data_IF_110710764391
#
_entry.id   IF_110710764391
#
_cell.length_a   1.000
_cell.length_b   1.000
_cell.length_c   1.000
_cell.angle_alpha   90.00
_cell.angle_beta   90.00
_cell.angle_gamma   90.00
#
_symmetry.space_group_name_H-M   'P 1'
#
loop_
_entity.id
_entity.type
_entity.pdbx_description
1 polymer ?
#
# COMPACT_ATOMS: atom_id res chain seq x y z
N UNK A 1 -41.35 -34.60 -1.24
CA UNK A 1 -39.92 -35.56 -0.48
C UNK A 1 -39.64 -34.59 0.64
N UNK A 2 -39.00 -35.92 1.99
CA UNK A 2 -39.34 -34.76 3.36
C UNK A 2 -38.13 -35.88 3.91
N UNK A 3 -36.88 -35.21 4.88
CA UNK A 3 -35.61 -35.54 4.67
C UNK A 3 -36.40 -36.05 6.50
N UNK A 4 -36.02 -37.44 6.87
CA UNK A 4 -36.39 -37.88 8.35
C UNK A 4 -35.08 -38.16 8.80
N UNK A 5 -33.60 -38.57 8.54
CA UNK A 5 -32.54 -38.76 9.17
C UNK A 5 -31.73 -38.61 8.38
N UNK A 6 -29.96 -38.38 8.62
CA UNK A 6 -29.10 -38.18 8.08
C UNK A 6 -27.98 -39.15 9.09
N UNK A 7 -27.30 -39.92 8.49
CA UNK A 7 -26.14 -40.29 9.15
C UNK A 7 -25.23 -40.68 8.20
N UNK A 8 -23.82 -40.49 8.85
CA UNK A 8 -22.85 -40.39 8.31
C UNK A 8 -21.63 -41.35 8.72
N UNK A 9 -21.09 -41.85 8.08
CA UNK A 9 -19.83 -42.92 8.44
C UNK A 9 -18.62 -42.49 8.06
N UNK A 10 -17.59 -42.22 8.53
CA UNK A 10 -16.13 -42.33 8.24
C UNK A 10 -16.08 -40.96 7.18
N UNK A 11 -17.06 -39.73 7.10
CA UNK A 11 -16.84 -38.30 6.53
C UNK A 11 -15.90 -37.34 7.45
N UNK A 12 -15.04 -36.63 6.76
CA UNK A 12 -14.41 -35.69 6.99
C UNK A 12 -13.67 -35.70 8.11
N UNK A 13 -13.74 -34.72 9.37
CA UNK A 13 -13.60 -34.83 10.52
C UNK A 13 -14.50 -36.07 11.34
N UNK A 14 -15.07 -36.68 10.60
CA UNK A 14 -15.33 -38.22 11.40
C UNK A 14 -14.95 -39.20 11.17
N UNK A 15 -13.75 -39.13 11.02
CA UNK A 15 -12.67 -40.46 10.66
C UNK A 15 -13.17 -41.58 11.60
N UNK A 16 -13.11 -42.63 11.34
CA UNK A 16 -13.60 -43.95 12.15
C UNK A 16 -14.93 -43.83 12.57
N UNK A 17 -15.64 -42.80 12.04
CA UNK A 17 -16.70 -42.88 13.39
C UNK A 17 -17.84 -42.50 12.72
N UNK A 18 -18.83 -42.65 13.17
CA UNK A 18 -20.27 -42.72 13.30
C UNK A 18 -20.71 -41.12 13.97
N UNK A 19 -21.83 -40.37 12.44
CA UNK A 19 -22.98 -39.31 13.67
C UNK A 19 -24.03 -39.20 12.96
N UNK A 20 -25.40 -38.96 13.65
CA UNK A 20 -26.67 -39.28 13.01
C UNK A 20 -27.11 -38.25 13.89
N UNK A 21 -28.03 -37.46 12.66
CA UNK A 21 -29.24 -36.51 12.79
C UNK A 21 -30.57 -37.51 12.73
N UNK A 22 -31.24 -37.40 13.68
CA UNK A 22 -32.48 -38.23 13.74
C UNK A 22 -33.41 -37.25 14.02
N UNK A 23 -34.72 -37.33 13.75
CA UNK A 23 -36.10 -36.63 14.02
C UNK A 23 -36.30 -35.66 13.85
N UNK A 24 -35.80 -35.27 11.93
CA UNK A 24 -36.27 -34.58 11.68
C UNK A 24 -37.70 -34.01 11.69
N UNK A 25 -37.87 -33.27 11.97
CA UNK A 25 -39.38 -33.17 11.66
C UNK A 25 -40.20 -32.17 10.75
N UNK A 26 -41.61 -31.93 10.57
CA UNK A 26 -42.12 -30.96 10.08
C UNK A 26 -41.75 -29.73 10.22
N UNK A 27 -41.59 -28.84 9.08
CA UNK A 27 -41.29 -26.98 9.60
C UNK A 27 -40.10 -26.88 9.83
N UNK A 28 -39.57 -25.72 10.39
CA UNK A 28 -38.31 -25.28 10.55
C UNK A 28 -37.45 -26.34 11.72
N UNK A 29 -36.40 -26.67 11.18
CA UNK A 29 -35.31 -27.46 11.66
C UNK A 29 -34.29 -26.78 12.21
N UNK A 30 -33.54 -26.55 13.30
CA UNK A 30 -32.30 -25.79 13.51
C UNK A 30 -31.30 -26.49 14.08
N UNK A 31 -30.29 -26.78 13.19
CA UNK A 31 -29.03 -27.72 13.95
C UNK A 31 -28.29 -26.78 14.33
N UNK A 32 -27.84 -26.51 15.67
CA UNK A 32 -27.57 -25.76 16.53
C UNK A 32 -26.03 -26.24 17.09
N UNK A 33 -24.74 -25.96 16.76
CA UNK A 33 -23.73 -26.52 16.79
C UNK A 33 -22.37 -25.42 17.43
N UNK A 34 -21.47 -25.64 17.85
CA UNK A 34 -20.35 -24.71 17.61
C UNK A 34 -19.66 -24.90 16.23
N UNK A 35 -18.79 -23.78 16.02
CA UNK A 35 -18.01 -23.69 14.80
C UNK A 35 -17.00 -24.88 14.52
N UNK A 36 -16.98 -25.41 13.46
CA UNK A 36 -16.45 -26.68 13.41
C UNK A 36 -16.79 -28.13 14.10
N UNK A 37 -18.06 -27.69 14.69
CA UNK A 37 -18.85 -28.98 14.75
C UNK A 37 -18.90 -30.04 13.37
N UNK A 38 -19.35 -29.52 12.36
CA UNK A 38 -19.34 -30.85 10.74
C UNK A 38 -20.84 -30.16 10.44
N UNK A 39 -21.84 -28.74 10.85
CA UNK A 39 -22.99 -28.61 10.18
C UNK A 39 -22.58 -28.74 9.36
N UNK A 40 -21.61 -27.97 8.15
CA UNK A 40 -21.15 -27.68 6.71
C UNK A 40 -21.10 -29.26 6.05
N UNK A 41 -20.22 -30.05 7.34
CA UNK A 41 -19.98 -31.23 6.50
C UNK A 41 -20.86 -32.49 6.62
N UNK A 42 -22.33 -31.86 7.47
CA UNK A 42 -23.54 -32.63 6.90
C UNK A 42 -24.51 -32.47 5.90
N UNK A 43 -24.08 -30.92 5.58
CA UNK A 43 -24.60 -30.77 4.63
C UNK A 43 -23.78 -31.53 3.17
N UNK A 44 -22.70 -30.59 3.44
CA UNK A 44 -22.02 -31.17 1.88
C UNK A 44 -22.27 -32.79 1.53
N UNK A 45 -22.26 -33.80 2.95
CA UNK A 45 -22.68 -34.86 2.66
C UNK A 45 -24.06 -35.76 1.92
N UNK A 46 -25.27 -34.96 2.33
CA UNK A 46 -26.15 -34.89 1.96
C UNK A 46 -26.07 -34.48 -0.21
N UNK A 47 -25.99 -33.17 -0.03
CA UNK A 47 -25.69 -33.30 -1.67
C UNK A 47 -25.01 -34.39 -2.33
N UNK A 48 -23.64 -34.76 -1.80
CA UNK A 48 -22.97 -35.62 -2.60
C UNK A 48 -23.81 -36.83 -2.47
N UNK A 49 -24.89 -37.24 -1.49
CA UNK A 49 -25.75 -38.76 -1.52
C UNK A 49 -26.79 -38.36 -2.59
N UNK A 50 -26.66 -37.10 -3.23
CA UNK A 50 -28.39 -36.85 -3.86
C UNK A 50 -27.78 -36.60 -5.56
N UNK A 51 -27.24 -35.85 -5.46
CA UNK A 51 -26.34 -35.11 -6.77
C UNK A 51 -24.88 -35.66 -7.61
N UNK A 52 -24.37 -36.94 -7.16
CA UNK A 52 -22.80 -37.29 -7.46
C UNK A 52 -23.43 -39.04 -7.73
N UNK A 53 -23.31 -39.34 -8.31
CA UNK A 53 -23.21 -41.06 -8.35
C UNK A 53 -22.15 -41.76 -7.30
N UNK A 54 -22.51 -42.73 -6.80
CA UNK A 54 -21.55 -43.69 -6.53
C UNK A 54 -20.02 -44.19 -6.72
N UNK A 55 -20.10 -44.02 -7.86
CA UNK A 55 -19.07 -44.41 -8.53
C UNK A 55 -17.93 -43.01 -8.62
N UNK A 56 -18.83 -42.08 -8.55
CA UNK A 56 -17.78 -40.83 -8.67
C UNK A 56 -16.60 -40.35 -8.30
N UNK A 57 -15.77 -39.74 -9.01
CA UNK A 57 -14.23 -39.49 -8.23
C UNK A 57 -14.42 -38.10 -8.69
N UNK A 58 -15.38 -37.29 -8.65
CA UNK A 58 -15.05 -35.70 -7.94
C UNK A 58 -14.80 -35.15 -7.24
N UNK A 59 -14.51 -33.63 -7.03
CA UNK A 59 -13.70 -33.58 -6.15
C UNK A 59 -14.47 -33.35 -4.82
N UNK A 60 -15.91 -32.98 -5.04
CA UNK A 60 -16.55 -32.87 -4.16
C UNK A 60 -16.77 -34.34 -3.15
N UNK A 61 -16.71 -35.67 -3.69
CA UNK A 61 -16.29 -36.48 -2.94
C UNK A 61 -15.01 -37.09 -2.62
N UNK A 62 -13.95 -36.43 -3.38
CA UNK A 62 -12.55 -36.06 -2.51
C UNK A 62 -13.00 -35.32 -0.92
N UNK A 63 -13.46 -34.16 -1.05
CA UNK A 63 -13.58 -33.39 0.02
C UNK A 63 -13.93 -34.04 1.34
N UNK A 64 -15.06 -34.98 1.12
CA UNK A 64 -15.59 -35.98 2.05
C UNK A 64 -15.14 -36.89 2.80
N UNK A 65 -13.71 -37.34 2.08
CA UNK A 65 -12.88 -38.08 2.78
C UNK A 65 -11.78 -37.45 3.57
N UNK A 66 -12.02 -38.02 4.99
CA UNK A 66 -10.70 -38.17 5.96
C UNK A 66 -9.34 -38.25 5.37
N UNK A 67 -8.73 -37.31 6.11
CA UNK A 67 -7.18 -37.14 6.24
C UNK A 67 -6.37 -38.67 5.90
N UNK A 68 -6.81 -39.79 7.18
CA UNK A 68 -6.57 -40.56 7.41
C UNK A 68 -6.95 -41.55 6.46
N UNK A 69 -7.95 -41.20 5.47
CA UNK A 69 -7.89 -41.95 3.87
C UNK A 69 -9.34 -43.10 4.66
N UNK A 70 -9.86 -43.90 3.93
CA UNK A 70 -11.24 -44.16 3.60
C UNK A 70 -12.23 -44.35 2.89
N UNK A 71 -13.27 -45.10 3.23
CA UNK A 71 -14.84 -45.25 2.41
C UNK A 71 -15.38 -44.40 2.88
N UNK A 72 -16.02 -42.78 2.72
CA UNK A 72 -17.23 -42.40 3.19
C UNK A 72 -18.68 -43.38 2.97
N UNK A 73 -18.96 -43.13 4.01
CA UNK A 73 -20.36 -43.72 3.93
C UNK A 73 -21.90 -42.46 4.24
N UNK A 74 -23.06 -42.35 3.30
CA UNK A 74 -23.86 -41.75 3.55
C UNK A 74 -25.27 -42.44 3.59
N UNK A 75 -25.89 -41.88 4.47
CA UNK A 75 -27.09 -42.74 4.55
C UNK A 75 -28.21 -41.33 5.05
N UNK A 76 -29.52 -41.49 4.51
CA UNK A 76 -31.00 -40.62 4.75
C UNK A 76 -31.82 -41.63 4.56
N UNK A 77 -32.48 -41.08 5.45
CA UNK A 77 -33.90 -41.72 5.64
C UNK A 77 -35.13 -40.96 5.01
N UNK A 78 -36.02 -41.01 4.15
CA UNK A 78 -36.80 -39.92 3.77
C UNK A 78 -38.01 -40.76 3.11
N UNK A 79 -39.23 -39.82 3.61
CA UNK A 79 -40.30 -39.84 3.48
C UNK A 79 -41.22 -39.22 1.81
N UNK A 80 -41.68 -40.39 0.98
CA UNK A 80 -42.60 -39.78 -0.14
C UNK A 80 -43.59 -40.17 -0.49
N UNK A 81 -44.16 -39.50 -0.96
CA UNK A 81 -45.82 -39.98 -1.26
C UNK A 81 -45.86 -41.82 -1.73
N UNK A 82 -44.67 -42.37 -2.56
CA UNK A 82 -44.52 -43.65 -2.58
C UNK A 82 -44.36 -44.66 -1.33
N UNK A 83 -44.06 -43.85 0.00
CA UNK A 83 -43.17 -44.42 1.08
C UNK A 83 -42.25 -43.62 1.52
N UNK A 84 -41.59 -44.75 2.89
CA UNK A 84 -40.49 -44.60 3.85
C UNK A 84 -39.21 -45.06 2.84
N UNK A 85 -38.42 -44.44 2.64
CA UNK A 85 -37.20 -44.87 2.31
C UNK A 85 -35.49 -44.73 2.34
N UNK A 86 -35.09 -45.31 3.24
CA UNK A 86 -33.61 -45.35 3.09
C UNK A 86 -32.51 -45.49 1.97
N UNK A 87 -31.88 -44.21 2.35
CA UNK A 87 -30.98 -44.27 0.69
C UNK A 87 -29.57 -44.29 1.47
N UNK A 88 -28.93 -45.57 0.74
CA UNK A 88 -27.28 -45.35 1.35
C UNK A 88 -26.30 -45.53 0.24
N UNK A 89 -25.18 -44.43 0.60
CA UNK A 89 -24.30 -44.63 -0.92
C UNK A 89 -22.88 -44.73 0.15
N UNK A 90 -21.71 -45.81 -0.75
CA UNK A 90 -20.76 -45.83 -0.19
C UNK A 90 -19.46 -45.36 -1.41
N UNK A 91 -18.29 -44.25 -1.04
CA UNK A 91 -17.50 -44.14 -1.97
C UNK A 91 -16.34 -44.62 -1.61
N UNK A 92 -15.34 -44.65 -2.74
CA UNK A 92 -14.26 -45.30 -2.62
C UNK A 92 -14.29 -47.26 -2.64
N UNK A 93 -13.56 -47.17 -1.70
CA UNK A 93 -13.23 -48.57 -1.91
C UNK A 93 -14.73 -49.25 -0.59
N UNK A 94 -15.30 -50.96 -1.86
CA UNK A 94 -16.78 -51.20 -1.25
C UNK A 94 -17.94 -50.15 -1.69
N UNK A 95 -17.59 -49.23 -3.01
CA UNK A 95 -18.72 -48.73 -3.26
C UNK A 95 -19.99 -49.54 -3.72
N UNK A 96 -21.09 -48.83 -3.14
CA UNK A 96 -22.82 -48.97 -3.37
C UNK A 96 -23.28 -47.74 -3.41
N UNK A 97 -24.60 -48.15 -4.24
CA UNK A 97 -25.98 -47.24 -3.67
C UNK A 97 -26.93 -48.55 -3.96
N UNK A 98 -27.74 -47.69 -2.58
CA UNK A 98 -28.81 -48.84 -2.08
C UNK A 98 -29.79 -47.89 -1.87
N UNK A 99 -31.00 -48.78 -2.08
CA UNK A 99 -32.50 -48.06 -1.71
C UNK A 99 -33.37 -49.13 -1.23
N UNK A 100 -33.93 -48.88 0.41
CA UNK A 100 -34.29 -50.07 0.88
C UNK A 100 -35.66 -49.05 1.29
N UNK A 101 -37.13 -49.89 1.80
CA UNK A 101 -38.11 -49.31 2.24
C UNK A 101 -38.07 -49.69 3.85
N UNK A 102 -38.27 -48.70 4.18
CA UNK A 102 -37.87 -48.52 5.69
C UNK A 102 -39.00 -49.08 6.64
N UNK A 103 -40.43 -49.67 6.13
CA UNK A 103 -40.99 -50.60 6.85
C UNK A 103 -40.59 -51.62 6.63
N UNK A 104 -40.46 -52.27 5.45
CA UNK A 104 -40.66 -53.91 5.58
C UNK A 104 -38.95 -53.80 5.46
N UNK A 105 -38.15 -53.49 5.25
CA UNK A 105 -36.56 -53.82 5.51
C UNK A 105 -35.80 -54.13 3.61
N UNK A 106 -36.84 -54.60 3.24
CA UNK A 106 -36.62 -54.79 1.37
C UNK A 106 -35.35 -53.78 1.39
N UNK A 107 -35.11 -54.84 -0.05
CA UNK A 107 -33.92 -53.72 -0.95
C UNK A 107 -35.03 -53.30 -2.23
N UNK A 108 -35.39 -52.17 -2.38
CA UNK A 108 -36.17 -51.86 -4.00
C UNK A 108 -35.55 -51.83 -5.15
N UNK A 109 -34.09 -51.32 -4.67
CA UNK A 109 -33.11 -50.93 -6.02
C UNK A 109 -31.43 -51.25 -5.67
N UNK A 110 -30.63 -51.46 -6.26
CA UNK A 110 -29.25 -51.76 -5.97
C UNK A 110 -28.45 -50.76 -7.14
N UNK A 111 -27.44 -50.31 -6.78
CA UNK A 111 -26.56 -50.07 -7.79
C UNK A 111 -27.10 -48.76 -8.94
N UNK A 112 -27.08 -49.37 -10.21
CA UNK A 112 -27.65 -47.72 -10.98
C UNK A 112 -28.98 -47.84 -10.81
N UNK A 113 -29.78 -49.33 -10.45
CA UNK A 113 -31.14 -48.55 -10.22
C UNK A 113 -31.50 -48.16 -8.76
N UNK A 114 -30.76 -47.88 -7.61
CA UNK A 114 -30.50 -47.00 -6.82
C UNK A 114 -30.35 -45.56 -7.73
N UNK A 115 -29.56 -45.46 -8.08
CA UNK A 115 -29.21 -43.85 -8.85
C UNK A 115 -30.59 -43.57 -9.60
N UNK A 116 -31.11 -44.67 -10.22
CA UNK A 116 -31.87 -44.06 -11.24
C UNK A 116 -33.61 -43.69 -10.18
N UNK A 117 -33.59 -44.73 -8.71
CA UNK A 117 -34.53 -43.88 -7.92
C UNK A 117 -34.19 -42.72 -7.57
N UNK A 118 -33.11 -42.52 -7.05
CA UNK A 118 -32.53 -40.94 -6.64
C UNK A 118 -32.66 -40.00 -7.42
N UNK A 119 -32.30 -40.32 -8.97
CA UNK A 119 -32.41 -38.92 -9.29
C UNK A 119 -33.95 -38.80 -9.89
N UNK A 120 -34.92 -40.17 -9.99
CA UNK A 120 -36.18 -39.46 -9.85
C UNK A 120 -36.89 -38.76 -8.91
N UNK A 121 -36.71 -38.74 -7.68
CA UNK A 121 -36.79 -38.18 -6.55
C UNK A 121 -36.02 -36.97 -6.65
N UNK A 122 -35.52 -36.57 -7.02
CA UNK A 122 -34.96 -35.49 -7.26
C UNK A 122 -35.22 -34.17 -8.95
N UNK A 123 -35.27 -35.24 -9.68
CA UNK A 123 -35.92 -34.41 -11.00
C UNK A 123 -37.31 -34.53 -11.48
N UNK A 124 -37.92 -33.96 -10.36
CA UNK A 124 -39.64 -33.52 -10.49
C UNK A 124 -39.67 -32.44 -11.11
N UNK A 125 -39.31 -31.96 -12.17
CA UNK A 125 -40.29 -30.95 -12.99
C UNK A 125 -39.07 -29.41 -12.46
N UNK A 126 -39.74 -28.80 -13.20
CA UNK A 126 -38.67 -26.96 -12.67
C UNK A 126 -39.63 -26.49 -11.75
N UNK A 127 -40.31 -27.03 -10.61
CA UNK A 127 -40.35 -26.63 -9.40
C UNK A 127 -40.08 -27.81 -8.50
N UNK A 128 -39.86 -28.58 -8.83
CA UNK A 128 -39.41 -29.88 -7.62
C UNK A 128 -38.12 -29.80 -6.67
N UNK A 129 -38.78 -30.27 -5.11
CA UNK A 129 -37.72 -29.96 -4.54
C UNK A 129 -36.17 -30.18 -4.35
N UNK A 130 -35.53 -30.23 -5.03
CA UNK A 130 -34.38 -30.63 -5.21
C UNK A 130 -33.44 -29.00 -4.98
N UNK A 131 -34.19 -28.38 -6.16
CA UNK A 131 -33.42 -26.85 -6.30
C UNK A 131 -33.57 -26.00 -4.59
N UNK A 132 -34.54 -27.07 -3.52
CA UNK A 132 -34.18 -25.59 -2.69
C UNK A 132 -33.97 -26.87 -1.50
N UNK A 133 -33.35 -28.09 -2.04
CA UNK A 133 -31.97 -28.39 -0.72
C UNK A 133 -31.11 -28.04 -0.29
N UNK A 134 -30.35 -26.85 -1.24
CA UNK A 134 -29.20 -26.20 -1.36
C UNK A 134 -28.86 -24.65 -1.06
N UNK A 135 -28.59 -24.14 -0.26
CA UNK A 135 -27.99 -22.77 -0.24
C UNK A 135 -27.15 -22.12 0.54
N UNK A 136 -26.12 -22.35 0.18
CA UNK A 136 -24.29 -22.54 0.10
C UNK A 136 -24.39 -21.23 0.92
N UNK A 137 -24.25 -20.49 1.94
CA UNK A 137 -24.32 -19.28 3.00
C UNK A 137 -22.49 -19.51 2.95
N UNK A 138 -21.69 -18.55 1.60
CA UNK A 138 -20.83 -18.07 1.79
C UNK A 138 -19.65 -18.99 0.90
N UNK A 139 -19.64 -18.21 -0.28
CA UNK A 139 -18.32 -18.72 -1.34
C UNK A 139 -17.59 -17.36 -1.34
N UNK A 140 -16.46 -17.39 -0.07
CA UNK A 140 -15.53 -16.57 -0.09
C UNK A 140 -14.50 -16.93 -0.05
N UNK A 141 -14.21 -18.16 -0.73
CA UNK A 141 -13.24 -19.67 -1.11
C UNK A 141 -13.23 -19.01 -2.51
N UNK A 142 -11.84 -18.39 -2.66
CA UNK A 142 -11.47 -18.23 -3.96
C UNK A 142 -10.91 -20.28 -4.62
N UNK A 143 -11.97 -20.67 -5.53
CA UNK A 143 -11.58 -22.10 -5.91
C UNK A 143 -12.64 -21.78 -6.71
N UNK A 144 -12.48 -21.90 -8.80
CA UNK A 144 -13.15 -22.69 -9.15
C UNK A 144 -13.99 -22.27 -10.20
N UNK A 145 -15.07 -21.77 -9.70
CA UNK A 145 -16.30 -21.81 -10.36
C UNK A 145 -16.17 -20.39 -11.38
N UNK A 146 -16.91 -20.60 -13.01
CA UNK A 146 -16.64 -19.17 -14.04
C UNK A 146 -17.57 -18.53 -13.61
N UNK A 147 -17.84 -16.85 -14.13
CA UNK A 147 -18.56 -16.29 -13.79
C UNK A 147 -19.89 -16.40 -14.30
N UNK A 148 -19.97 -17.21 -15.48
CA UNK A 148 -21.36 -17.38 -15.90
C UNK A 148 -22.07 -18.60 -14.82
N UNK A 149 -21.40 -19.41 -14.71
CA UNK A 149 -22.30 -20.65 -13.55
C UNK A 149 -22.65 -20.10 -12.26
N UNK A 150 -22.08 -18.58 -12.03
CA UNK A 150 -22.40 -18.18 -11.05
C UNK A 150 -23.65 -17.31 -10.71
N UNK A 151 -23.34 -16.40 -12.09
CA UNK A 151 -25.00 -16.01 -12.76
C UNK A 151 -25.97 -16.43 -12.43
N UNK A 152 -26.14 -17.90 -13.54
CA UNK A 152 -27.15 -18.71 -13.65
C UNK A 152 -28.03 -19.56 -12.08
N UNK A 153 -26.67 -19.89 -11.36
CA UNK A 153 -27.14 -19.95 -9.69
C UNK A 153 -27.58 -19.07 -9.25
N UNK A 154 -27.45 -17.85 -9.44
CA UNK A 154 -27.97 -16.37 -8.67
C UNK A 154 -28.80 -16.12 -9.09
N UNK A 155 -29.80 -16.37 -10.25
CA UNK A 155 -30.77 -16.40 -10.88
C UNK A 155 -31.69 -17.83 -10.54
N UNK A 156 -31.12 -18.63 -10.10
CA UNK A 156 -31.62 -19.95 -9.85
C UNK A 156 -32.10 -19.42 -8.06
N UNK A 157 -31.14 -18.73 -7.91
CA UNK A 157 -31.73 -18.26 -6.26
C UNK A 157 -32.45 -17.24 -6.01
N UNK A 158 -33.04 -16.32 -6.80
CA UNK A 158 -33.94 -15.50 -7.01
C UNK A 158 -35.41 -15.85 -7.74
N UNK A 159 -35.60 -16.87 -8.22
CA UNK A 159 -36.90 -17.29 -8.54
C UNK A 159 -37.64 -18.51 -7.50
N UNK A 160 -36.73 -19.04 -6.71
CA UNK A 160 -36.76 -19.77 -5.67
C UNK A 160 -36.85 -19.32 -4.23
N UNK A 161 -36.26 -18.01 -3.83
CA UNK A 161 -36.95 -17.11 -2.85
C UNK A 161 -38.08 -16.65 -2.93
N UNK A 162 -38.65 -16.33 -4.34
CA UNK A 162 -39.48 -15.65 -4.58
C UNK A 162 -40.88 -16.51 -4.95
N UNK A 163 -40.98 -18.13 -5.06
CA UNK A 163 -42.08 -18.95 -4.73
C UNK A 163 -41.90 -19.56 -3.27
N UNK A 164 -41.31 -19.52 -2.82
CA UNK A 164 -41.14 -20.15 -1.17
C UNK A 164 -41.64 -18.90 0.13
N UNK A 165 -41.41 -17.65 -0.59
CA UNK A 165 -41.20 -16.72 0.59
C UNK A 165 -42.50 -15.76 0.86
N UNK A 166 -43.68 -16.19 -0.25
CA UNK A 166 -44.72 -15.38 -0.30
C UNK A 166 -45.81 -15.33 0.42
N UNK A 167 -45.51 -15.53 1.65
CA UNK A 167 -46.90 -15.22 2.85
C UNK A 167 -46.17 -15.47 4.05
N UNK A 168 -45.00 -15.71 5.27
CA UNK A 168 -45.00 -15.34 6.18
C UNK A 168 -43.73 -15.26 6.72
N UNK A 169 -43.17 -15.15 5.76
CA UNK A 169 -41.24 -14.78 6.62
C UNK A 169 -41.15 -13.07 6.15
N UNK A 170 -42.04 -12.90 5.52
CA UNK A 170 -41.74 -11.26 4.53
C UNK A 170 -41.58 -10.27 5.71
N UNK A 171 -42.39 -10.17 7.37
CA UNK A 171 -41.91 -9.18 8.08
C UNK A 171 -41.11 -9.25 8.80
N UNK A 172 -40.32 -10.92 8.96
CA UNK A 172 -38.81 -10.71 10.11
C UNK A 172 -37.64 -10.74 9.44
N UNK A 173 -38.13 -10.69 8.02
CA UNK A 173 -36.19 -10.76 7.66
C UNK A 173 -36.05 -9.46 6.36
N UNK A 174 -35.38 -8.10 7.03
CA UNK A 174 -34.94 -7.35 6.23
C UNK A 174 -34.51 -7.64 4.63
N UNK A 175 -34.49 -8.68 4.00
CA UNK A 175 -33.70 -9.20 2.91
C UNK A 175 -34.41 -9.04 1.78
N UNK A 176 -35.90 -8.55 1.87
CA UNK A 176 -36.68 -7.69 0.79
C UNK A 176 -36.02 -6.03 0.32
N UNK A 177 -36.07 -5.96 1.65
CA UNK A 177 -35.82 -4.58 1.81
C UNK A 177 -34.67 -3.73 1.46
N UNK A 178 -33.31 -4.46 1.82
CA UNK A 178 -31.88 -4.94 1.40
C UNK A 178 -31.80 -4.82 -0.26
N UNK A 179 -32.49 -5.75 -0.53
CA UNK A 179 -31.96 -5.72 -2.18
C UNK A 179 -33.05 -4.50 -2.93
N UNK A 180 -34.37 -4.05 -2.28
CA UNK A 180 -34.46 -2.90 -3.06
C UNK A 180 -33.76 -1.79 -2.83
N UNK A 181 -33.01 -1.76 -1.75
CA UNK A 181 -32.29 -0.67 -1.48
C UNK A 181 -31.03 -1.02 -2.34
N UNK A 182 -30.40 -1.94 -2.67
CA UNK A 182 -29.03 -2.45 -3.55
C UNK A 182 -29.78 -2.19 -4.96
N UNK A 183 -31.04 -2.49 -5.60
CA UNK A 183 -31.11 -2.39 -6.60
C UNK A 183 -31.29 -0.41 -6.91
N UNK A 184 -31.84 -0.14 -6.29
CA UNK A 184 -31.79 1.69 -6.11
C UNK A 184 -30.91 2.14 -6.40
N UNK A 185 -29.55 1.13 -5.47
CA UNK A 185 -27.99 1.90 -5.78
C UNK A 185 -27.83 1.92 -6.71
N UNK A 186 -27.55 0.71 -7.32
CA UNK A 186 -26.95 0.24 -8.56
C UNK A 186 -27.60 1.14 -9.79
N UNK A 187 -28.97 1.07 -9.72
CA UNK A 187 -29.67 2.12 -10.75
C UNK A 187 -29.18 3.32 -10.42
N UNK A 188 -29.17 4.16 -9.45
CA UNK A 188 -28.47 5.78 -9.05
C UNK A 188 -26.88 5.86 -9.62
N UNK A 189 -26.23 4.72 -9.49
CA UNK A 189 -25.21 4.06 -9.68
C UNK A 189 -24.46 4.04 -11.19
N UNK A 190 -25.39 3.85 -12.09
CA UNK A 190 -25.18 3.23 -13.62
C UNK A 190 -26.08 4.41 -14.01
N UNK A 191 -26.43 5.49 -13.15
CA UNK A 191 -26.32 6.56 -13.96
C UNK A 191 -25.31 7.46 -13.66
N UNK A 192 -24.29 7.54 -12.97
CA UNK A 192 -22.88 8.17 -13.26
C UNK A 192 -21.72 7.12 -13.97
N UNK A 193 -21.72 6.48 -13.81
CA UNK A 193 -20.52 5.36 -14.15
C UNK A 193 -20.81 4.55 -15.53
N UNK A 194 -19.79 3.90 -16.14
CA UNK A 194 -20.04 3.13 -17.10
C UNK A 194 -20.02 1.19 -15.84
N UNK A 195 -20.25 0.09 -16.90
CA UNK A 195 -20.10 -1.38 -16.61
C UNK A 195 -18.80 -1.25 -15.94
N UNK A 196 -17.26 -0.52 -16.34
CA UNK A 196 -16.31 -0.92 -15.95
C UNK A 196 -15.95 0.52 -14.20
N UNK A 197 -17.07 0.72 -14.06
CA UNK A 197 -17.07 1.85 -12.86
C UNK A 197 -16.41 3.30 -13.38
N UNK A 198 -16.22 3.42 -14.60
CA UNK A 198 -15.63 4.57 -15.07
C UNK A 198 -16.95 5.89 -15.12
N UNK A 199 -16.38 7.06 -15.06
CA UNK A 199 -17.49 8.26 -15.26
C UNK A 199 -18.18 8.29 -16.46
N UNK A 200 -19.21 8.28 -16.48
CA UNK A 200 -19.82 8.46 -17.59
C UNK A 200 -19.32 9.72 -18.92
N UNK A 201 -19.02 9.76 -20.09
CA UNK A 201 -18.34 11.27 -20.73
C UNK A 201 -19.88 11.90 -20.55
N UNK A 202 -20.09 13.28 -20.53
CA UNK A 202 -20.62 14.48 -20.58
C UNK A 202 -21.40 14.04 -19.43
N UNK A 203 -21.31 13.42 -18.36
CA UNK A 203 -22.24 13.27 -17.10
C UNK A 203 -21.96 13.91 -16.22
N UNK A 204 -23.11 14.17 -15.20
CA UNK A 204 -22.59 14.71 -13.68
C UNK A 204 -21.56 14.38 -13.08
N UNK A 205 -21.15 13.30 -13.14
CA UNK A 205 -19.54 12.60 -12.19
C UNK A 205 -18.52 13.39 -12.80
N UNK A 206 -18.39 13.09 -14.59
CA UNK A 206 -17.20 13.37 -15.11
C UNK A 206 -17.27 14.35 -15.23
N UNK A 207 -17.86 15.97 -14.97
CA UNK A 207 -18.03 17.32 -15.11
C UNK A 207 -17.64 17.80 -13.57
N UNK A 208 -17.94 16.86 -12.38
CA UNK A 208 -17.31 17.07 -11.11
C UNK A 208 -16.08 16.78 -11.30
N UNK A 209 -15.77 15.70 -11.69
CA UNK A 209 -14.30 15.08 -11.41
C UNK A 209 -13.49 16.12 -12.45
N UNK A 210 -13.69 16.16 -13.98
CA UNK A 210 -13.13 17.35 -14.42
C UNK A 210 -12.89 18.49 -13.74
N UNK A 211 -13.82 19.61 -12.87
CA UNK A 211 -13.68 20.38 -12.40
C UNK A 211 -12.75 20.15 -10.71
N UNK A 212 -12.60 19.04 -10.42
CA UNK A 212 -11.97 18.86 -9.06
C UNK A 212 -10.11 19.06 -9.87
N UNK A 213 -10.25 18.65 -10.87
CA UNK A 213 -8.56 18.31 -11.65
C UNK A 213 -8.69 19.83 -12.07
N UNK A 214 -8.81 20.47 -12.59
CA UNK A 214 -8.88 22.03 -12.83
C UNK A 214 -8.63 22.98 -11.81
N UNK A 215 -9.37 22.76 -10.62
CA UNK A 215 -9.08 23.49 -9.66
C UNK A 215 -7.83 22.93 -8.90
N UNK A 216 -7.68 21.53 -9.07
CA UNK A 216 -6.07 21.13 -8.09
C UNK A 216 -5.22 22.11 -9.05
N UNK A 217 -5.01 21.95 -10.43
CA UNK A 217 -4.30 22.58 -11.77
C UNK A 217 -4.47 23.93 -10.82
N UNK A 218 -5.20 24.57 -10.74
CA UNK A 218 -5.19 26.22 -10.21
C UNK A 218 -4.54 26.16 -9.10
N UNK A 219 -4.73 25.98 -7.63
CA UNK A 219 -4.49 25.65 -6.60
C UNK A 219 -3.26 25.97 -6.56
N UNK A 220 -2.15 24.83 -7.32
CA UNK A 220 -0.90 24.49 -7.39
C UNK A 220 -0.50 25.35 -8.46
N UNK A 221 -0.48 26.33 -9.52
CA UNK A 221 -0.02 27.44 -9.64
C UNK A 221 -0.54 28.91 -9.32
N UNK A 222 -1.79 28.88 -8.32
CA UNK A 222 -1.46 30.00 -7.63
C UNK A 222 -0.33 29.82 -6.01
N UNK A 223 -0.60 28.62 -5.75
CA UNK A 223 0.47 28.23 -4.49
C UNK A 223 1.96 28.66 -4.98
N UNK A 224 2.63 28.34 -6.43
CA UNK A 224 3.50 28.76 -6.45
C UNK A 224 3.75 30.04 -6.58
N UNK A 225 2.60 31.15 -7.36
CA UNK A 225 2.56 32.38 -7.27
C UNK A 225 3.26 33.12 -6.30
N UNK A 226 2.25 32.50 -4.83
CA UNK A 226 1.72 33.19 -3.67
C UNK A 226 3.47 33.06 -3.07
N UNK A 227 4.16 31.59 -4.01
CA UNK A 227 5.71 31.40 -2.72
C UNK A 227 6.36 32.18 -3.55
N UNK A 228 6.15 32.68 -4.86
CA UNK A 228 7.39 33.30 -5.56
C UNK A 228 7.34 34.61 -4.94
N UNK A 229 5.92 35.48 -4.56
CA UNK A 229 5.57 37.05 -4.49
C UNK A 229 5.89 36.87 -3.01
N UNK A 230 5.66 35.98 -2.23
CA UNK A 230 6.09 35.77 -0.84
C UNK A 230 7.67 36.23 -1.27
N UNK A 231 8.55 35.56 -1.52
CA UNK A 231 9.94 35.29 -1.40
C UNK A 231 10.64 37.18 -2.15
N UNK A 232 9.59 37.30 -2.86
CA UNK A 232 10.17 39.13 -3.40
C UNK A 232 9.97 39.96 -3.04
N UNK A 233 8.09 39.85 -1.48
CA UNK A 233 8.18 40.73 -0.52
C UNK A 233 9.19 40.48 0.24
N UNK A 234 9.93 40.01 0.72
CA UNK A 234 11.13 39.26 1.90
C UNK A 234 12.00 40.23 1.52
N UNK A 235 12.71 39.81 0.42
CA UNK A 235 13.76 40.09 -0.47
C UNK A 235 13.60 42.03 -0.92
N UNK A 236 12.62 42.27 -0.86
CA UNK A 236 12.78 44.10 -0.82
C UNK A 236 12.48 44.83 0.19
N UNK A 237 11.79 43.44 1.43
CA UNK A 237 11.83 44.45 2.90
C UNK A 237 13.19 44.41 3.43
N UNK A 238 14.09 43.25 3.15
CA UNK A 238 15.63 43.25 3.56
C UNK A 238 15.93 43.80 2.80
N UNK A 239 15.65 44.83 1.27
CA UNK A 239 16.62 45.56 0.85
C UNK A 239 16.56 46.86 1.58
N UNK A 240 15.24 46.84 1.52
CA UNK A 240 14.97 48.48 2.00
C UNK A 240 15.18 48.74 3.80
N UNK A 241 15.66 47.94 4.24
CA UNK A 241 16.16 47.89 6.02
C UNK A 241 17.44 48.01 5.40
N UNK A 242 18.24 47.54 4.96
CA UNK A 242 19.71 47.43 4.31
C UNK A 242 19.81 49.08 4.40
N UNK A 243 18.80 49.67 2.73
CA UNK A 243 18.89 51.46 2.43
C UNK A 243 18.89 51.78 3.67
N UNK A 244 18.39 51.38 4.44
CA UNK A 244 17.71 52.82 5.94
C UNK A 244 18.99 52.62 6.72
N UNK A 245 19.54 51.05 6.74
CA UNK A 245 20.63 51.15 7.30
C UNK A 245 22.45 52.18 6.86
N UNK A 246 22.01 51.97 5.42
CA UNK A 246 23.25 52.45 4.74
C UNK A 246 23.53 54.12 4.39
N UNK A 247 21.58 54.38 4.16
CA UNK A 247 21.32 56.13 4.13
C UNK A 247 21.27 56.46 5.50
N UNK A 248 21.62 55.73 6.87
CA UNK A 248 21.28 56.57 8.05
C UNK A 248 22.68 57.50 7.84
N UNK A 249 22.17 59.11 8.12
CA UNK A 249 23.21 60.10 8.33
C UNK A 249 24.34 59.94 9.39
N UNK A 250 23.86 59.41 10.39
CA UNK A 250 24.35 59.06 11.27
C UNK A 250 25.76 58.39 11.13
N UNK A 251 25.72 57.23 10.52
CA UNK A 251 26.49 56.41 10.54
C UNK A 251 27.32 56.22 8.96
N UNK A 252 26.23 57.52 8.11
CA UNK A 252 27.45 57.68 6.84
C UNK A 252 28.36 59.08 7.52
N UNK A 253 28.02 60.03 8.55
CA UNK A 253 29.17 60.90 8.68
C UNK A 253 30.59 59.71 9.33
N UNK A 254 29.97 59.14 10.38
CA UNK A 254 31.15 58.17 10.91
C UNK A 254 32.26 57.48 9.90
N UNK A 255 31.19 57.12 8.47
CA UNK A 255 32.25 56.53 7.76
C UNK A 255 33.08 57.08 7.33
N UNK A 256 32.52 58.67 6.36
CA UNK A 256 33.39 59.65 6.24
C UNK A 256 34.43 60.02 6.79
N UNK A 257 33.98 60.65 7.88
CA UNK A 257 35.00 60.78 8.69
C UNK A 257 36.07 59.67 9.80
N UNK A 258 36.18 58.75 9.32
CA UNK A 258 36.78 57.29 9.53
C UNK A 258 37.88 57.35 8.14
N UNK A 259 37.49 57.37 7.13
CA UNK A 259 38.09 57.80 5.63
C UNK A 259 38.62 59.04 5.94
N UNK A 260 38.09 60.08 5.96
CA UNK A 260 39.48 61.11 6.00
C UNK A 260 40.30 61.25 7.18
N UNK A 261 40.27 60.20 8.42
CA UNK A 261 41.19 60.28 9.44
C UNK A 261 42.52 59.10 8.81
N UNK A 262 41.85 58.22 8.37
CA UNK A 262 42.73 56.84 7.49
C UNK A 262 43.55 57.35 6.43
N UNK A 263 42.95 58.23 5.72
CA UNK A 263 43.46 59.13 4.45
C UNK A 263 44.67 60.11 5.30
N UNK A 264 44.19 60.80 5.60
CA UNK A 264 45.36 61.94 6.87
C UNK A 264 46.55 60.78 6.90
N UNK A 265 45.84 59.96 7.84
CA UNK A 265 47.21 58.81 8.89
C UNK A 265 47.95 58.19 7.42
N UNK A 266 47.33 57.85 6.55
CA UNK A 266 48.09 57.27 4.91
C UNK A 266 49.00 58.06 4.59
N UNK A 267 48.49 59.55 4.38
CA UNK A 267 49.58 60.61 4.26
C UNK A 267 50.78 61.09 5.18
N UNK A 268 50.05 61.16 6.42
CA UNK A 268 51.16 61.56 7.15
C UNK A 268 52.64 59.76 7.46
N UNK A 269 51.83 58.67 7.55
CA UNK A 269 53.16 57.46 6.79
C UNK A 269 53.47 57.73 5.71
N UNK A 270 53.06 58.37 4.84
CA UNK A 270 53.75 58.45 3.58
C UNK A 270 54.77 59.51 3.72
N UNK A 271 54.56 60.81 4.50
CA UNK A 271 55.18 61.60 4.68
C UNK A 271 56.58 61.36 5.44
N UNK A 272 56.32 60.59 6.28
CA UNK A 272 57.60 59.71 7.12
C UNK A 272 58.56 59.00 6.39
N UNK A 273 57.92 57.75 5.53
CA UNK A 273 58.83 57.24 4.77
C UNK A 273 59.54 57.78 4.09
N UNK A 274 59.11 58.87 2.82
CA UNK A 274 59.77 59.44 2.20
C UNK A 274 61.01 60.34 3.05
N UNK A 275 60.82 61.05 4.45
CA UNK A 275 61.55 61.57 5.49
C UNK A 275 62.65 60.51 6.05
N UNK A 276 62.10 59.15 6.36
CA UNK A 276 63.31 58.10 6.57
C UNK A 276 64.36 57.66 5.45
N UNK A 277 63.93 57.57 4.11
CA UNK A 277 64.37 57.33 3.23
C UNK A 277 65.56 58.64 2.37
N UNK A 278 64.58 59.73 2.30
CA UNK A 278 66.04 60.90 2.85
C UNK A 278 66.95 60.90 3.68
N UNK A 279 66.65 60.66 5.21
CA UNK A 279 67.49 60.63 5.94
C UNK A 279 68.52 59.57 6.10
N UNK A 280 67.82 58.20 5.40
CA UNK A 280 68.69 56.90 5.34
C UNK A 280 70.05 57.15 3.96
N UNK A 281 69.43 58.22 2.91
CA UNK A 281 70.61 59.03 2.08
C UNK A 281 71.27 59.66 2.53
N UNK A 282 70.88 60.52 3.46
CA UNK A 282 72.20 61.32 3.90
C UNK A 282 72.99 60.43 5.13
N UNK A 283 72.37 59.42 5.49
CA UNK A 283 73.44 59.16 6.41
C UNK A 283 74.46 58.25 5.48
N UNK A 284 74.08 57.78 4.21
CA UNK A 284 75.06 56.73 3.28
C UNK A 284 76.25 57.69 3.15
N UNK A 285 75.57 58.65 2.43
CA UNK A 285 76.29 59.92 1.88
C UNK A 285 77.90 60.85 2.79
N UNK A 286 77.08 61.06 4.18
CA UNK A 286 78.11 61.09 5.55
C UNK A 286 78.66 59.86 5.68
N UNK A 287 78.32 58.54 5.66
CA UNK A 287 79.57 58.01 5.31
C UNK A 287 80.61 57.44 4.65
N UNK A 288 80.56 57.66 3.46
CA UNK A 288 81.14 58.23 2.24
C UNK A 288 82.01 59.05 2.32
N UNK A 289 81.68 60.23 2.83
CA UNK A 289 82.37 61.12 2.86
C UNK A 289 83.28 61.58 3.68
N UNK A 290 82.79 60.82 5.47
CA UNK A 290 83.90 60.45 6.44
C UNK A 290 84.77 58.89 6.18
N UNK A 291 84.56 58.41 5.55
CA UNK A 291 85.48 57.40 5.01
C UNK A 291 86.73 57.93 3.74
N UNK A 292 85.84 59.07 2.86
CA UNK A 292 86.81 59.33 1.82
C UNK A 292 88.11 60.60 2.75
N UNK A 293 87.52 61.05 3.61
CA UNK A 293 88.13 62.04 4.48
C UNK A 293 89.34 61.23 5.26
N UNK A 294 88.85 59.65 6.29
CA UNK A 294 89.75 59.11 6.45
C UNK A 294 91.01 58.74 5.60
N UNK A 295 90.62 58.14 4.42
CA UNK A 295 91.71 57.69 3.41
C UNK A 295 92.15 59.04 2.68
N UNK A 296 91.69 60.19 3.13
CA UNK A 296 92.98 61.52 2.92
C UNK A 296 93.62 61.90 4.10
N UNK A 297 93.36 61.71 4.76
CA UNK A 297 94.37 61.55 6.20
C UNK A 297 95.55 61.27 6.27
N UNK A 298 94.88 59.53 5.82
CA UNK A 298 96.07 58.47 5.56
C UNK A 298 97.30 59.05 4.67
N UNK A 299 96.86 59.25 3.25
CA UNK A 299 97.62 59.98 2.55
C UNK A 299 98.46 60.23 3.01
N UNK A 300 97.79 61.63 3.43
CA UNK A 300 98.44 62.64 3.60
C UNK A 300 99.75 62.70 5.04
N UNK A 301 99.20 62.09 6.00
CA UNK A 301 99.87 61.47 6.87
C UNK A 301 101.33 60.01 6.60
N UNK A 302 101.00 59.48 5.44
CA UNK A 302 101.80 58.91 4.68
C UNK A 302 102.64 59.97 3.86
N UNK A 303 102.32 60.97 3.38
CA UNK A 303 103.05 62.31 2.46
C UNK A 303 103.89 63.12 3.50
N UNK A 304 103.37 63.05 4.41
CA UNK A 304 104.18 63.65 5.80
C UNK A 304 105.31 62.83 6.23
N UNK A 305 105.05 61.26 6.28
CA UNK A 305 106.35 60.42 6.85
C UNK A 305 107.35 60.25 5.76
N UNK A 306 106.96 60.03 4.50
CA UNK A 306 107.51 59.78 2.94
C UNK A 306 108.73 61.57 3.20
N UNK A 307 108.08 63.12 3.05
CA UNK A 307 108.89 63.65 3.55
C UNK A 307 109.71 63.96 4.45
N UNK A 308 109.26 63.96 5.65
CA UNK A 308 110.42 63.18 6.82
C UNK A 308 111.42 62.79 6.44
N UNK A 309 111.35 61.33 6.16
CA UNK A 309 112.30 60.49 5.53
C UNK A 309 113.68 60.93 4.55
N UNK A 310 112.56 61.88 3.64
CA UNK A 310 113.18 62.61 2.30
C UNK A 310 114.13 63.66 3.02
N UNK A 311 113.41 64.82 4.22
CA UNK A 311 114.33 65.74 4.55
C UNK A 311 115.38 64.57 5.73
N UNK A 312 115.46 63.95 6.53
CA UNK A 312 116.55 63.15 6.64
C UNK A 312 117.63 62.29 6.30
N UNK A 313 117.46 62.23 4.72
CA UNK A 313 117.86 61.80 3.65
C UNK A 313 119.04 63.06 3.17
N UNK A 314 118.34 63.79 3.22
CA UNK A 314 119.04 65.15 2.21
C UNK A 314 120.36 65.90 3.42
N UNK A 315 119.40 66.33 4.89
CA UNK A 315 120.66 66.52 5.88
C UNK A 315 121.75 65.59 6.07
N UNK A 316 121.75 64.02 5.82
CA UNK A 316 122.82 63.05 5.50
C UNK A 316 123.72 63.51 4.38
N UNK A 317 123.16 64.02 3.41
CA UNK A 317 123.80 63.88 1.83
C UNK A 317 124.77 65.42 2.11
N UNK A 318 124.30 66.77 2.47
CA UNK A 318 124.35 67.85 3.14
C UNK A 318 125.93 68.25 4.06
N UNK A 319 125.31 66.69 4.90
CA UNK A 319 126.95 66.74 6.04
C UNK A 319 128.14 65.95 5.40
N UNK A 320 128.03 65.82 4.34
CA UNK A 320 129.20 65.31 3.90
C UNK A 320 130.23 66.56 3.05
#
# INVERSE_FOLDING_TARGET
MRLRALRLWNVRRFAARGVAIEGIADGVNVLAAPNEAGKSTAFDALHVLFFTPHGSNAQAVRDLRPYSGGSPLIEADIETEAGAFRISKQFFGGRFARAADLGSGRIIAQADEAEAFITGLVSGGAGGPAGLLWVRQGITGMEGATTRERDEEKRAREDVLTSVAGGEVEALTGGRRMLRVADRCAAALDQLVTATGRPKAGGPYAEAAAEVDRLAEEEEILARDLAALGRDLETRRAARARLADLADPADRAKREAAAARTTKALEAARAHAERLGAAESAEKLAEERARAARETAERFAADLDRAARAAESLSRAEGR
#
